data_IF_626493048296
#
_entry.id   IF_626493048296
#
_cell.length_a   1.000
_cell.length_b   1.000
_cell.length_c   1.000
_cell.angle_alpha   90.00
_cell.angle_beta   90.00
_cell.angle_gamma   90.00
#
_symmetry.space_group_name_H-M   'P 1'
#
loop_
_entity.id
_entity.type
_entity.pdbx_description
1 polymer ?
#
# COMPACT_ATOMS: atom_id res chain seq x y z
N UNK A 1 -0.04 -31.72 31.46
CA UNK A 1 -0.24 -32.66 30.46
C UNK A 1 -1.38 -31.62 29.15
N UNK A 2 -0.64 -30.58 28.37
CA UNK A 2 -1.12 -30.22 27.83
C UNK A 2 -0.10 -29.92 26.15
N UNK A 3 -0.69 -30.87 25.25
CA UNK A 3 -0.88 -30.90 23.94
C UNK A 3 -0.17 -29.76 23.30
N UNK A 4 0.93 -29.99 22.80
CA UNK A 4 1.50 -29.05 21.62
C UNK A 4 1.08 -28.77 20.04
N UNK A 5 0.39 -28.04 19.51
CA UNK A 5 0.57 -27.90 18.37
C UNK A 5 1.44 -28.12 17.32
N UNK A 6 1.42 -29.57 16.59
CA UNK A 6 2.80 -29.24 15.36
C UNK A 6 2.26 -28.48 14.68
N UNK A 7 3.80 -28.35 13.96
CA UNK A 7 3.49 -27.41 13.16
C UNK A 7 3.32 -28.14 11.68
N UNK A 8 2.32 -27.54 11.21
CA UNK A 8 2.43 -28.02 9.86
C UNK A 8 2.37 -26.87 8.43
N UNK A 9 3.86 -26.79 8.03
CA UNK A 9 4.41 -25.85 6.82
C UNK A 9 3.51 -26.99 5.58
N UNK A 10 2.43 -26.83 5.01
CA UNK A 10 2.22 -27.68 4.17
C UNK A 10 3.01 -26.62 2.65
N UNK A 11 3.81 -26.62 2.47
CA UNK A 11 4.51 -26.06 0.96
C UNK A 11 3.60 -26.55 -0.53
N UNK A 12 2.51 -25.72 -0.37
CA UNK A 12 1.21 -26.09 -1.60
C UNK A 12 2.29 -26.53 -2.93
N UNK A 13 2.05 -27.27 -3.87
CA UNK A 13 2.53 -27.54 -5.14
C UNK A 13 1.91 -26.64 -5.72
N UNK A 14 3.03 -25.74 -6.70
CA UNK A 14 2.86 -24.62 -7.76
C UNK A 14 2.27 -24.99 -8.73
N UNK A 15 1.13 -24.88 -9.73
CA UNK A 15 0.57 -25.27 -10.86
C UNK A 15 0.14 -24.18 -11.44
N UNK A 16 0.52 -24.35 -12.63
CA UNK A 16 -0.03 -23.52 -13.74
C UNK A 16 -0.44 -23.98 -15.41
N UNK A 17 -1.53 -22.92 -15.87
CA UNK A 17 -1.70 -23.19 -17.09
C UNK A 17 -1.28 -22.62 -18.41
N UNK A 18 -0.58 -23.01 -19.27
CA UNK A 18 -0.04 -22.43 -20.56
C UNK A 18 -0.55 -22.60 -22.03
N UNK A 19 -0.56 -21.38 -22.83
CA UNK A 19 -0.96 -22.02 -24.21
C UNK A 19 -2.74 -22.11 -24.27
N UNK A 20 -3.42 -22.55 -23.08
CA UNK A 20 -4.71 -22.63 -23.62
C UNK A 20 -5.32 -21.09 -23.97
N UNK A 21 -6.93 -21.08 -24.93
CA UNK A 21 -7.20 -20.09 -25.37
C UNK A 21 -7.90 -19.32 -23.94
N UNK A 22 -7.66 -19.47 -22.79
CA UNK A 22 -8.39 -18.70 -21.85
C UNK A 22 -7.62 -19.51 -21.01
N UNK A 23 -7.26 -18.10 -19.72
CA UNK A 23 -7.01 -18.60 -18.32
C UNK A 23 -7.12 -19.98 -17.34
N UNK A 24 -8.30 -20.23 -17.39
CA UNK A 24 -8.83 -21.62 -16.92
C UNK A 24 -9.02 -22.85 -17.68
N UNK A 25 -7.63 -22.81 -19.35
CA UNK A 25 -7.56 -23.45 -19.90
C UNK A 25 -5.56 -23.66 -19.87
N UNK A 26 -5.47 -24.56 -20.56
CA UNK A 26 -3.75 -24.86 -20.97
C UNK A 26 -3.48 -25.99 -20.66
N UNK A 27 -1.96 -26.12 -21.08
CA UNK A 27 -1.58 -27.50 -20.62
C UNK A 27 -0.99 -27.09 -19.36
N UNK A 28 -1.40 -28.54 -18.94
CA UNK A 28 -0.97 -27.68 -16.94
C UNK A 28 0.71 -28.13 -17.22
N UNK A 29 1.24 -27.19 -15.94
CA UNK A 29 2.39 -27.06 -15.51
C UNK A 29 2.92 -27.16 -14.33
N UNK A 30 4.04 -27.92 -13.78
CA UNK A 30 4.06 -28.00 -12.14
C UNK A 30 5.67 -27.71 -11.81
N UNK A 31 5.94 -26.72 -10.55
CA UNK A 31 6.74 -26.24 -9.95
C UNK A 31 7.57 -27.47 -9.32
N UNK A 32 8.75 -28.32 -9.42
CA UNK A 32 9.19 -29.26 -8.90
C UNK A 32 10.93 -28.86 -8.99
N UNK A 33 11.48 -28.75 -7.79
CA UNK A 33 12.67 -28.50 -7.53
C UNK A 33 13.06 -27.05 -8.27
N UNK A 34 12.62 -26.03 -8.30
CA UNK A 34 13.09 -24.70 -8.95
C UNK A 34 12.57 -24.63 -10.22
N UNK A 35 12.35 -26.00 -11.24
CA UNK A 35 11.69 -26.40 -12.64
C UNK A 35 10.49 -26.38 -13.09
N UNK A 36 10.01 -25.52 -13.52
CA UNK A 36 8.73 -25.81 -14.25
C UNK A 36 8.70 -27.03 -15.25
N UNK A 37 7.57 -28.55 -15.14
CA UNK A 37 7.67 -29.22 -16.43
C UNK A 37 6.56 -29.64 -16.17
N UNK A 38 5.85 -30.30 -17.46
CA UNK A 38 4.86 -30.82 -17.45
C UNK A 38 4.14 -32.03 -16.90
N UNK A 39 2.96 -33.04 -17.07
CA UNK A 39 2.61 -33.71 -16.50
C UNK A 39 2.11 -34.80 -18.30
N UNK A 40 1.99 -35.85 -18.28
CA UNK A 40 2.09 -37.14 -18.95
C UNK A 40 0.80 -37.61 -18.76
N UNK A 41 -0.19 -37.63 -20.18
CA UNK A 41 -1.02 -37.81 -20.33
C UNK A 41 -1.68 -39.11 -19.83
N UNK A 42 -0.49 -40.33 -19.38
CA UNK A 42 -0.87 -41.84 -18.94
C UNK A 42 -1.92 -41.21 -17.60
N UNK A 43 -2.79 -41.91 -17.49
CA UNK A 43 -3.67 -41.74 -16.99
C UNK A 43 -4.55 -40.78 -16.31
N UNK A 44 -4.72 -39.62 -17.20
CA UNK A 44 -4.85 -38.44 -17.30
C UNK A 44 -6.45 -38.24 -17.09
N UNK A 45 -7.34 -38.12 -16.95
CA UNK A 45 -8.91 -38.08 -16.96
C UNK A 45 -9.34 -37.23 -16.40
N UNK A 46 -10.87 -37.15 -16.16
CA UNK A 46 -12.04 -35.68 -15.31
C UNK A 46 -11.45 -35.82 -14.07
N UNK A 47 -11.37 -37.04 -13.13
CA UNK A 47 -10.81 -36.91 -11.93
C UNK A 47 -9.65 -35.84 -11.89
N UNK A 48 -8.21 -35.89 -12.10
CA UNK A 48 -7.11 -35.33 -12.11
C UNK A 48 -7.43 -34.01 -12.79
N UNK A 49 -8.38 -33.89 -13.85
CA UNK A 49 -8.97 -32.09 -14.30
C UNK A 49 -8.84 -31.78 -13.57
N UNK A 50 -10.03 -32.34 -12.47
CA UNK A 50 -10.89 -31.51 -11.41
C UNK A 50 -10.24 -31.14 -10.36
N UNK A 51 -8.90 -32.02 -9.62
CA UNK A 51 -8.28 -31.59 -8.70
C UNK A 51 -7.57 -30.16 -9.12
N UNK A 52 -6.95 -30.14 -10.53
CA UNK A 52 -6.13 -29.19 -11.71
C UNK A 52 -7.13 -27.75 -11.14
N UNK A 53 -8.68 -28.07 -11.60
CA UNK A 53 -9.63 -27.22 -11.56
C UNK A 53 -9.78 -26.65 -10.21
N UNK A 54 -9.92 -27.39 -9.39
CA UNK A 54 -10.09 -26.63 -8.04
C UNK A 54 -8.75 -26.06 -7.34
N UNK A 55 -7.95 -26.82 -7.73
CA UNK A 55 -6.49 -26.47 -6.58
C UNK A 55 -6.13 -24.97 -8.15
N UNK A 56 -6.56 -24.51 -9.12
CA UNK A 56 -6.36 -23.33 -9.22
C UNK A 56 -7.60 -22.18 -8.81
N UNK A 57 -8.85 -22.50 -8.38
CA UNK A 57 -9.89 -22.27 -8.28
C UNK A 57 -10.26 -21.72 -9.66
N UNK A 58 -10.21 -22.16 -10.77
CA UNK A 58 -10.87 -22.02 -11.80
C UNK A 58 -12.41 -22.94 -11.77
N UNK A 59 -12.45 -23.40 -10.79
CA UNK A 59 -14.49 -23.79 -11.09
C UNK A 59 -13.97 -25.88 -11.45
N UNK A 60 -15.06 -25.99 -11.49
CA UNK A 60 -15.23 -27.78 -11.90
C UNK A 60 -14.21 -28.06 -13.11
N UNK A 61 -14.08 -29.46 -13.43
CA UNK A 61 -13.90 -29.89 -15.03
C UNK A 61 -14.24 -30.19 -15.89
N UNK A 62 -14.15 -28.98 -16.96
CA UNK A 62 -14.96 -29.70 -18.18
C UNK A 62 -14.73 -30.63 -19.31
N UNK A 63 -13.01 -30.41 -19.49
CA UNK A 63 -12.91 -31.59 -19.81
C UNK A 63 -11.20 -31.78 -19.59
N UNK A 64 -10.81 -32.84 -19.64
CA UNK A 64 -9.13 -33.05 -19.56
C UNK A 64 -8.29 -33.71 -21.32
N UNK A 65 -8.32 -32.58 -21.57
CA UNK A 65 -7.53 -33.31 -23.07
C UNK A 65 -6.17 -33.60 -22.99
N UNK A 66 -5.92 -34.44 -23.85
CA UNK A 66 -4.29 -35.53 -23.78
C UNK A 66 -3.90 -34.99 -25.55
N UNK A 67 -2.52 -35.97 -25.23
CA UNK A 67 -1.64 -35.51 -26.97
C UNK A 67 -1.81 -33.95 -27.26
N UNK A 68 -1.29 -32.92 -26.17
CA UNK A 68 -0.67 -32.10 -25.96
C UNK A 68 -1.42 -31.07 -26.81
N UNK A 69 -3.08 -31.08 -26.67
CA UNK A 69 -3.66 -30.06 -27.44
C UNK A 69 -3.63 -28.44 -27.53
N UNK A 70 -2.77 -28.04 -26.52
CA UNK A 70 -2.32 -26.23 -25.97
C UNK A 70 -0.88 -26.65 -26.45
N UNK A 71 -0.44 -27.56 -27.35
CA UNK A 71 1.18 -27.13 -27.21
C UNK A 71 1.77 -28.12 -26.58
N UNK A 72 2.96 -29.00 -27.23
CA UNK A 72 4.22 -29.62 -25.97
C UNK A 72 4.80 -28.71 -25.27
N UNK A 73 5.02 -29.00 -24.10
CA UNK A 73 6.21 -28.55 -22.77
C UNK A 73 7.56 -28.21 -23.68
N UNK A 74 8.64 -27.48 -22.93
CA UNK A 74 9.94 -27.89 -23.17
C UNK A 74 10.54 -28.62 -21.63
N UNK A 75 11.81 -29.37 -21.86
CA UNK A 75 12.61 -29.88 -20.87
C UNK A 75 11.64 -30.84 -20.19
N UNK A 76 11.18 -30.87 -19.25
CA UNK A 76 11.17 -31.93 -17.89
C UNK A 76 9.66 -32.42 -17.91
N UNK A 77 9.04 -33.44 -17.95
CA UNK A 77 7.99 -34.39 -17.45
C UNK A 77 8.15 -34.62 -15.96
N UNK A 78 7.08 -33.72 -15.17
CA UNK A 78 7.27 -34.43 -13.72
C UNK A 78 6.48 -35.12 -13.36
N UNK A 79 5.17 -35.41 -13.70
CA UNK A 79 4.42 -36.71 -13.36
C UNK A 79 3.67 -37.05 -13.99
N UNK A 80 3.87 -38.83 -14.02
CA UNK A 80 2.57 -39.49 -15.11
C UNK A 80 1.94 -40.10 -14.29
N UNK A 81 0.62 -41.10 -14.54
CA UNK A 81 0.24 -42.59 -14.03
C UNK A 81 -0.34 -41.44 -12.69
N UNK A 82 -0.61 -40.32 -13.46
CA UNK A 82 -2.22 -39.71 -11.87
C UNK A 82 -2.98 -40.56 -11.87
N UNK A 83 -3.10 -41.03 -10.38
CA UNK A 83 -4.64 -41.42 -10.50
C UNK A 83 -5.29 -41.38 -9.40
N UNK A 84 -6.04 -40.23 -9.34
CA UNK A 84 -6.61 -39.00 -8.64
C UNK A 84 -8.42 -39.91 -8.27
N UNK A 85 -8.93 -39.41 -6.92
CA UNK A 85 -10.64 -39.73 -6.91
C UNK A 85 -11.28 -38.92 -7.42
N UNK A 86 -10.97 -37.79 -7.44
CA UNK A 86 -10.96 -36.05 -8.06
C UNK A 86 -11.70 -35.60 -6.51
N UNK A 87 -11.38 -35.91 -5.51
CA UNK A 87 -11.56 -35.06 -3.97
C UNK A 87 -10.18 -34.63 -3.68
N UNK A 88 -9.21 -35.14 -3.89
CA UNK A 88 -8.21 -34.62 -3.52
C UNK A 88 -7.79 -32.74 -3.14
N UNK A 89 -7.25 -32.37 -2.48
CA UNK A 89 -6.92 -30.92 -2.17
C UNK A 89 -5.62 -30.18 -3.10
N UNK A 90 -4.70 -31.14 -3.10
CA UNK A 90 -3.92 -31.25 -4.45
C UNK A 90 -3.34 -32.37 -5.33
N UNK A 91 -2.57 -32.23 -6.48
CA UNK A 91 -2.18 -32.59 -7.25
C UNK A 91 -1.00 -34.08 -6.55
N UNK A 92 -0.33 -33.33 -5.35
CA UNK A 92 0.44 -33.86 -4.87
C UNK A 92 0.17 -35.29 -3.58
N UNK A 93 -1.56 -35.18 -3.44
CA UNK A 93 -2.49 -35.89 -2.72
C UNK A 93 -2.60 -37.38 -3.25
N UNK A 94 -2.54 -37.02 -5.04
CA UNK A 94 -2.68 -38.49 -6.13
C UNK A 94 -1.92 -38.94 -5.63
N UNK A 95 -2.11 -40.62 -5.88
CA UNK A 95 -1.40 -41.77 -6.13
C UNK A 95 -0.52 -41.63 -7.73
N UNK A 96 0.78 -41.42 -7.13
CA UNK A 96 1.38 -41.14 -8.91
C UNK A 96 2.65 -41.99 -9.11
N UNK A 97 3.47 -42.06 -9.61
CA UNK A 97 4.84 -42.36 -10.24
C UNK A 97 5.90 -41.66 -9.27
N UNK A 98 6.97 -42.00 -8.74
CA UNK A 98 7.68 -40.72 -9.02
C UNK A 98 7.91 -39.57 -9.51
N UNK A 99 8.46 -38.61 -9.10
CA UNK A 99 8.89 -37.39 -9.86
C UNK A 99 10.16 -37.72 -10.86
N UNK A 100 9.61 -37.28 -11.79
CA UNK A 100 10.46 -37.79 -13.49
C UNK A 100 10.69 -38.89 -13.31
N UNK A 101 10.13 -39.98 -13.20
CA UNK A 101 10.12 -41.35 -13.85
C UNK A 101 8.94 -41.71 -14.27
N UNK A 102 8.91 -41.41 -15.88
CA UNK A 102 8.32 -41.48 -17.16
C UNK A 102 8.95 -42.31 -17.94
N UNK A 103 7.84 -42.67 -18.66
CA UNK A 103 8.08 -43.21 -20.35
C UNK A 103 7.50 -41.84 -21.55
N UNK A 104 6.97 -41.32 -20.79
CA UNK A 104 6.40 -40.04 -21.84
C UNK A 104 7.48 -39.36 -22.45
N UNK A 105 6.98 -38.51 -23.58
CA UNK A 105 7.61 -37.28 -24.05
C UNK A 105 6.36 -36.41 -24.50
N UNK A 106 7.08 -35.38 -24.94
CA UNK A 106 5.89 -33.92 -24.94
C UNK A 106 4.57 -33.65 -25.57
N UNK A 107 4.78 -34.83 -26.54
CA UNK A 107 2.80 -35.15 -27.54
C UNK A 107 2.35 -35.52 -26.68
N UNK A 108 2.48 -36.17 -25.35
CA UNK A 108 1.93 -36.89 -24.36
C UNK A 108 1.39 -36.15 -22.90
N UNK A 109 1.76 -34.37 -23.33
CA UNK A 109 1.36 -33.40 -22.39
C UNK A 109 0.06 -33.25 -21.73
N UNK A 110 -0.31 -32.97 -20.61
CA UNK A 110 -1.86 -33.37 -20.21
C UNK A 110 -2.42 -32.14 -19.86
N UNK A 111 -3.23 -31.43 -20.32
CA UNK A 111 -4.21 -30.39 -20.83
C UNK A 111 -5.07 -30.17 -19.81
N UNK A 112 -5.67 -29.34 -19.53
CA UNK A 112 -7.33 -28.82 -18.86
C UNK A 112 -8.06 -27.57 -19.60
N UNK A 113 -9.31 -27.67 -19.33
CA UNK A 113 -10.21 -27.00 -19.63
C UNK A 113 -11.17 -26.93 -18.49
N UNK A 114 -11.25 -26.30 -17.41
CA UNK A 114 -12.13 -25.96 -16.72
C UNK A 114 -13.45 -24.90 -16.94
N UNK A 115 -14.25 -25.15 -15.84
CA UNK A 115 -15.70 -23.99 -16.54
C UNK A 115 -15.31 -22.79 -16.57
N UNK A 116 -14.34 -22.03 -16.24
CA UNK A 116 -14.22 -21.26 -15.54
C UNK A 116 -15.26 -20.95 -14.28
N UNK A 117 -14.62 -20.17 -12.86
CA UNK A 117 -15.96 -19.57 -12.96
C UNK A 117 -16.69 -18.69 -13.52
N UNK A 118 -18.22 -19.01 -13.60
CA UNK A 118 -18.70 -17.69 -14.76
C UNK A 118 -18.14 -16.65 -14.19
N UNK A 119 -17.04 -15.74 -14.87
CA UNK A 119 -16.48 -14.75 -14.24
C UNK A 119 -18.16 -13.89 -14.11
N UNK A 120 -18.82 -13.22 -13.12
CA UNK A 120 -20.02 -12.67 -13.17
C UNK A 120 -19.63 -11.26 -14.06
N UNK A 121 -20.04 -11.08 -15.19
CA UNK A 121 -19.98 -9.81 -16.07
C UNK A 121 -20.84 -9.16 -15.14
N UNK A 122 -20.22 -7.78 -14.53
CA UNK A 122 -19.02 -7.20 -14.70
C UNK A 122 -17.88 -8.97 -14.08
N UNK A 123 -16.53 -8.67 -14.48
CA UNK A 123 -16.04 -9.60 -13.57
C UNK A 123 -15.13 -8.62 -12.32
N UNK A 124 -14.37 -10.04 -11.63
CA UNK A 124 -13.80 -9.21 -10.41
C UNK A 124 -12.98 -8.52 -10.50
N UNK A 125 -12.70 -7.66 -9.10
CA UNK A 125 -11.90 -6.55 -8.72
C UNK A 125 -10.97 -7.07 -8.41
N UNK A 126 -9.79 -5.84 -8.42
CA UNK A 126 -8.51 -6.24 -7.71
C UNK A 126 -7.51 -5.09 -7.31
N UNK A 127 -6.82 -5.03 -5.81
CA UNK A 127 -5.86 -4.11 -5.69
C UNK A 127 -4.86 -4.66 -6.14
N UNK A 128 -3.94 -3.70 -6.83
CA UNK A 128 -2.21 -3.77 -7.22
C UNK A 128 -1.26 -2.94 -6.75
N UNK A 129 -0.27 -3.45 -6.18
CA UNK A 129 0.67 -2.71 -6.01
C UNK A 129 0.78 -1.34 -4.51
N UNK A 130 0.15 -2.40 -3.77
CA UNK A 130 0.04 -1.47 -2.24
C UNK A 130 0.33 -2.88 -1.46
N UNK A 131 0.36 -2.24 0.00
CA UNK A 131 0.94 -3.06 0.73
C UNK A 131 0.30 -3.98 1.18
N UNK A 132 -1.19 -4.25 0.79
CA UNK A 132 -1.48 -5.97 0.86
C UNK A 132 -3.24 -5.42 0.30
N UNK A 133 -4.03 -6.83 0.01
CA UNK A 133 -5.36 -7.17 -0.13
C UNK A 133 -6.34 -6.11 -0.27
N UNK A 134 -6.10 -4.94 0.84
CA UNK A 134 -7.35 -3.87 0.91
C UNK A 134 -6.51 -2.61 0.40
N UNK A 135 -5.43 -2.20 0.10
CA UNK A 135 -4.74 -1.10 -0.59
C UNK A 135 -4.20 -1.15 -1.80
N UNK A 136 -4.59 -0.52 -3.15
CA UNK A 136 -3.68 -0.40 -4.25
C UNK A 136 -4.39 0.34 -5.78
N UNK A 137 -4.04 0.23 -6.63
CA UNK A 137 -4.45 0.66 -7.96
C UNK A 137 -5.99 -0.63 -8.12
N UNK A 138 -6.93 0.07 -8.72
CA UNK A 138 -7.99 -0.70 -9.32
C UNK A 138 -7.85 -1.23 -10.44
N UNK A 139 -8.21 -2.47 -10.35
CA UNK A 139 -7.98 -3.54 -11.62
C UNK A 139 -9.61 -3.99 -11.93
N UNK A 140 -10.00 -3.91 -13.04
CA UNK A 140 -11.16 -5.01 -13.23
C UNK A 140 -10.73 -5.46 -14.14
N UNK A 141 -11.03 -7.23 -14.09
CA UNK A 141 -11.12 -8.24 -14.83
C UNK A 141 -12.88 -8.18 -15.89
N UNK A 142 -12.46 -7.79 -17.46
CA UNK A 142 -13.63 -7.16 -18.33
C UNK A 142 -12.92 -8.17 -19.58
N UNK A 143 -13.24 -8.95 -20.43
CA UNK A 143 -13.61 -9.54 -21.38
C UNK A 143 -12.20 -10.70 -21.45
N UNK A 144 -11.83 -11.36 -20.08
CA UNK A 144 -11.05 -12.00 -19.69
C UNK A 144 -9.54 -11.35 -19.72
N UNK A 145 -9.82 -10.38 -19.72
CA UNK A 145 -8.16 -9.26 -18.87
C UNK A 145 -8.37 -8.33 -18.42
N UNK A 146 -7.37 -8.19 -17.44
CA UNK A 146 -7.02 -6.83 -16.10
C UNK A 146 -7.13 -5.78 -16.85
N UNK A 147 -7.36 -5.21 -16.48
CA UNK A 147 -7.22 -3.69 -16.93
C UNK A 147 -7.73 -2.60 -16.58
N UNK A 148 -7.12 -1.19 -15.64
CA UNK A 148 -7.54 -0.24 -14.86
C UNK A 148 -8.84 0.88 -15.37
N UNK A 149 -8.97 1.35 -14.15
CA UNK A 149 -9.65 2.56 -14.06
C UNK A 149 -8.88 3.94 -14.07
N UNK A 150 -9.81 4.84 -15.02
CA UNK A 150 -9.33 6.25 -14.90
C UNK A 150 -9.66 6.99 -13.69
N UNK A 151 -8.57 7.71 -13.19
CA UNK A 151 -9.32 8.50 -11.79
C UNK A 151 -10.30 9.62 -12.35
N UNK A 152 -10.81 9.89 -13.61
CA UNK A 152 -11.96 11.08 -13.83
C UNK A 152 -12.97 10.68 -13.65
N UNK A 153 -13.59 11.60 -12.42
CA UNK A 153 -14.66 11.77 -11.68
C UNK A 153 -14.75 10.59 -10.17
N UNK A 154 -13.60 10.00 -10.22
CA UNK A 154 -13.02 9.13 -9.24
C UNK A 154 -13.34 9.39 -7.85
N UNK A 155 -13.92 9.07 -6.92
CA UNK A 155 -14.14 9.89 -5.70
C UNK A 155 -14.32 8.55 -4.67
N UNK A 156 -14.73 9.15 -3.64
CA UNK A 156 -14.21 8.27 -2.09
C UNK A 156 -15.92 7.22 -2.10
N UNK A 157 -16.85 7.72 -2.72
CA UNK A 157 -18.34 6.59 -3.05
C UNK A 157 -17.53 5.69 -3.90
N UNK A 158 -17.09 5.82 -4.88
CA UNK A 158 -16.47 5.06 -6.13
C UNK A 158 -16.05 3.44 -4.99
N UNK A 159 -14.33 4.29 -4.52
CA UNK A 159 -13.99 3.46 -3.41
C UNK A 159 -14.45 2.50 -2.73
N UNK A 160 -15.70 3.45 -1.92
CA UNK A 160 -16.79 2.69 -1.16
C UNK A 160 -17.28 1.57 -1.92
N UNK A 161 -17.40 1.36 -2.94
CA UNK A 161 -18.37 0.11 -3.78
C UNK A 161 -16.73 -0.95 -3.67
N UNK A 162 -16.07 -0.14 -3.95
CA UNK A 162 -14.22 -1.34 -4.28
C UNK A 162 -14.35 -2.06 -3.25
N UNK A 163 -14.28 -1.17 -2.41
CA UNK A 163 -14.00 -1.89 -0.73
C UNK A 163 -14.52 -2.37 -0.06
N UNK A 164 -16.29 -2.66 -0.22
CA UNK A 164 -17.03 -3.44 0.29
C UNK A 164 -17.40 -4.99 -0.51
N UNK A 165 -17.21 -4.33 -2.08
CA UNK A 165 -17.05 -5.57 -3.20
C UNK A 165 -16.34 -6.47 -2.56
N UNK A 166 -14.80 -5.50 -2.17
CA UNK A 166 -14.07 -6.53 -1.76
C UNK A 166 -14.04 -7.23 -0.25
N UNK A 167 -14.40 -7.10 0.21
CA UNK A 167 -15.09 -7.18 1.55
C UNK A 167 -13.53 -7.01 2.73
N UNK A 168 -13.66 -5.45 2.37
CA UNK A 168 -12.31 -4.85 3.07
C UNK A 168 -12.62 -4.00 3.71
N UNK A 169 -13.90 -3.86 4.41
CA UNK A 169 -14.55 -2.53 4.98
C UNK A 169 -15.08 -1.37 4.54
N UNK A 170 -14.56 -0.22 4.97
CA UNK A 170 -15.06 1.12 4.41
C UNK A 170 -14.08 1.32 3.70
N UNK A 171 -14.09 2.60 3.22
CA UNK A 171 -13.15 3.32 2.05
C UNK A 171 -12.73 4.30 2.98
N UNK A 172 -11.26 4.62 2.93
CA UNK A 172 -10.74 5.40 3.93
C UNK A 172 -9.60 6.42 2.58
N UNK A 173 -9.41 6.19 1.73
CA UNK A 173 -9.03 7.08 0.69
C UNK A 173 -9.68 6.77 -0.53
N UNK A 174 -9.65 7.47 -1.93
CA UNK A 174 -9.63 7.10 -3.55
C UNK A 174 -8.46 8.25 -3.96
N UNK A 175 -7.36 7.30 -4.02
CA UNK A 175 -5.93 8.36 -4.13
C UNK A 175 -5.93 7.96 -6.20
N UNK A 176 -5.94 9.60 -6.24
CA UNK A 176 -5.68 10.07 -8.27
C UNK A 176 -4.44 9.03 -8.52
N UNK A 177 -3.69 9.71 -10.21
CA UNK A 177 -2.37 10.53 -10.37
C UNK A 177 -1.35 8.87 -10.25
N UNK A 178 -2.22 7.46 -10.09
CA UNK A 178 -1.44 6.29 -10.04
C UNK A 178 -0.74 6.20 -8.94
N UNK A 179 -0.71 6.71 -7.53
CA UNK A 179 -1.04 6.32 -6.24
C UNK A 179 0.33 5.38 -6.05
N UNK A 180 -0.14 4.02 -6.83
CA UNK A 180 0.53 2.77 -6.43
C UNK A 180 0.96 1.84 -7.58
N UNK A 181 1.47 3.17 -8.80
CA UNK A 181 2.06 2.79 -9.72
C UNK A 181 0.84 2.84 -11.06
N UNK A 182 1.96 3.12 -12.14
CA UNK A 182 0.77 2.91 -13.25
C UNK A 182 0.50 1.72 -13.74
N UNK A 183 -0.75 1.13 -14.34
CA UNK A 183 -1.15 0.07 -15.02
C UNK A 183 -0.25 -0.13 -16.45
N UNK A 184 0.01 -1.62 -16.92
CA UNK A 184 0.82 -1.70 -18.01
C UNK A 184 -0.41 -1.85 -19.25
N UNK A 185 -1.45 -2.37 -19.42
CA UNK A 185 -2.34 -2.85 -20.16
C UNK A 185 -4.03 -1.91 -20.52
N UNK A 186 -4.87 -2.28 -20.80
CA UNK A 186 -5.87 -1.49 -21.36
C UNK A 186 -6.77 -0.83 -20.22
N UNK A 187 -7.09 0.12 -20.01
CA UNK A 187 -8.15 0.72 -19.42
C UNK A 187 -9.37 0.93 -19.20
N UNK A 188 -9.86 0.19 -18.91
CA UNK A 188 -11.55 -0.28 -19.17
C UNK A 188 -12.76 0.50 -18.09
N UNK A 189 -12.23 1.23 -17.30
CA UNK A 189 -13.46 2.44 -16.93
C UNK A 189 -12.94 3.70 -17.02
N UNK A 190 -14.01 4.57 -16.93
CA UNK A 190 -13.87 5.71 -16.99
C UNK A 190 -14.80 6.54 -16.49
N UNK A 191 -14.73 7.73 -15.87
CA UNK A 191 -15.99 8.81 -15.53
C UNK A 191 -16.87 8.43 -14.63
N UNK A 192 -16.11 7.06 -13.94
CA UNK A 192 -16.92 6.33 -12.44
C UNK A 192 -17.34 7.38 -11.68
N UNK A 193 -18.86 7.26 -11.47
CA UNK A 193 -19.58 8.17 -10.71
C UNK A 193 -20.75 7.21 -9.86
N UNK A 194 -20.34 6.31 -8.96
CA UNK A 194 -21.16 5.57 -7.82
C UNK A 194 -21.92 6.44 -6.97
N UNK A 195 -22.46 5.86 -6.46
CA UNK A 195 -23.55 6.54 -5.18
C UNK A 195 -22.58 5.96 -4.13
N UNK A 196 -21.74 5.22 -3.45
CA UNK A 196 -21.65 4.77 -2.72
C UNK A 196 -22.31 3.32 -1.86
N UNK A 197 -23.48 3.05 -2.87
CA UNK A 197 -24.39 1.81 -2.50
C UNK A 197 -24.46 0.74 -2.85
N UNK A 198 -24.00 0.81 -4.60
CA UNK A 198 -23.87 0.09 -5.43
C UNK A 198 -22.87 -1.51 -4.71
N UNK A 199 -23.81 -2.43 -5.34
CA UNK A 199 -22.98 -3.96 -4.49
C UNK A 199 -21.65 -4.30 -5.39
N UNK A 200 -21.32 -3.42 -6.62
CA UNK A 200 -20.37 -3.54 -7.64
C UNK A 200 -19.77 -2.54 -8.30
N UNK A 201 -18.15 -2.62 -8.99
CA UNK A 201 -17.88 -1.50 -9.40
C UNK A 201 -18.77 -0.92 -10.64
N UNK A 202 -19.21 -2.04 -11.13
CA UNK A 202 -19.85 -2.02 -12.30
C UNK A 202 -21.00 -1.90 -12.77
N UNK A 203 -21.80 -1.39 -11.76
CA UNK A 203 -23.29 -1.41 -11.66
C UNK A 203 -23.16 0.55 -11.45
N UNK A 204 -22.28 1.07 -10.97
CA UNK A 204 -21.92 2.21 -11.30
C UNK A 204 -21.60 3.09 -12.75
N UNK A 205 -22.53 3.91 -12.62
CA UNK A 205 -22.56 4.81 -13.86
C UNK A 205 -21.20 5.23 -14.34
N UNK A 206 -21.16 4.76 -15.49
CA UNK A 206 -19.60 4.74 -16.18
C UNK A 206 -19.84 5.20 -17.34
N UNK A 207 -18.44 5.71 -18.50
CA UNK A 207 -18.26 5.25 -19.89
C UNK A 207 -18.86 4.54 -19.93
N UNK A 208 -18.75 3.78 -21.86
CA UNK A 208 -18.91 2.53 -22.17
C UNK A 208 -17.33 2.04 -21.77
N UNK A 209 -17.17 0.90 -21.33
CA UNK A 209 -15.85 -0.30 -21.39
C UNK A 209 -14.80 -0.23 -22.55
N UNK A 210 -13.96 0.58 -22.09
CA UNK A 210 -12.50 0.32 -22.75
C UNK A 210 -12.74 1.79 -23.42
N UNK A 211 -14.02 2.85 -23.42
CA UNK A 211 -13.99 4.19 -24.05
C UNK A 211 -13.59 5.33 -23.04
N UNK A 212 -12.53 5.56 -23.14
CA UNK A 212 -11.31 6.67 -21.98
C UNK A 212 -10.71 7.52 -23.18
N UNK A 213 -10.75 8.61 -22.28
CA UNK A 213 -9.48 9.58 -22.99
C UNK A 213 -8.22 9.79 -22.07
N UNK A 214 -8.05 8.44 -20.77
CA UNK A 214 -7.12 8.72 -19.96
C UNK A 214 -5.93 8.07 -20.20
N UNK A 215 -4.09 8.30 -19.55
CA UNK A 215 -3.51 7.35 -19.88
C UNK A 215 -3.16 6.94 -18.31
N UNK A 216 -2.23 5.93 -18.36
CA UNK A 216 -1.91 5.71 -17.39
C UNK A 216 -1.18 6.42 -16.03
N UNK A 217 -1.35 7.71 -16.08
CA UNK A 217 -0.62 8.36 -14.97
C UNK A 217 -2.02 8.85 -14.00
N UNK A 218 -3.05 8.51 -14.68
CA UNK A 218 -4.45 8.58 -14.04
C UNK A 218 -5.06 7.56 -13.70
N UNK A 219 -4.25 5.97 -13.69
CA UNK A 219 -5.28 5.42 -12.74
C UNK A 219 -5.34 5.28 -11.45
N UNK A 220 -6.42 5.10 -11.11
CA UNK A 220 -7.55 5.12 -9.64
C UNK A 220 -6.94 4.35 -8.83
N UNK A 221 -7.12 4.41 -7.50
CA UNK A 221 -6.64 3.51 -6.52
C UNK A 221 -7.60 3.66 -5.16
N UNK A 222 -7.85 2.65 -4.13
CA UNK A 222 -8.81 2.38 -3.16
C UNK A 222 -7.69 2.31 -2.14
N UNK A 223 -7.80 2.68 -0.76
CA UNK A 223 -7.15 1.87 0.56
C UNK A 223 -8.65 1.99 1.36
N UNK A 224 -8.75 0.60 1.71
CA UNK A 224 -10.01 0.16 2.72
C UNK A 224 -9.34 0.48 3.95
N UNK A 225 -10.53 0.46 4.88
CA UNK A 225 -10.48 0.04 6.56
C UNK A 225 -9.29 -1.23 6.51
N UNK A 226 -10.04 -2.20 6.45
CA UNK A 226 -8.77 -3.40 6.62
C UNK A 226 -7.62 -3.46 6.25
N UNK A 227 -7.32 -2.87 5.46
CA UNK A 227 -5.86 -2.49 5.07
C UNK A 227 -5.17 -1.89 6.06
N UNK A 228 -5.66 -1.74 7.09
CA UNK A 228 -4.90 -1.01 8.26
C UNK A 228 -4.17 0.41 8.46
N UNK A 229 -4.42 0.97 6.68
CA UNK A 229 -3.28 2.29 6.68
C UNK A 229 -4.81 3.39 7.33
N UNK A 230 -4.67 3.81 8.41
CA UNK A 230 -4.91 4.96 8.81
C UNK A 230 -4.40 5.81 7.67
N UNK A 231 -5.52 6.68 7.57
CA UNK A 231 -4.99 8.01 6.88
C UNK A 231 -4.66 8.73 7.77
N UNK A 232 -3.22 8.84 8.28
CA UNK A 232 -3.24 10.38 9.12
C UNK A 232 -3.68 11.93 7.92
N UNK A 233 -5.22 11.73 8.67
CA UNK A 233 -5.15 13.25 7.77
C UNK A 233 -4.08 14.60 8.37
N UNK A 234 -3.71 14.63 7.38
CA UNK A 234 -2.13 15.66 7.90
C UNK A 234 -2.42 16.88 7.92
N UNK A 235 -2.16 17.55 9.32
CA UNK A 235 -2.53 19.16 9.88
C UNK A 235 -1.23 19.56 9.49
N UNK A 236 -1.18 20.65 8.85
CA UNK A 236 -0.16 21.31 8.83
C UNK A 236 -0.65 23.13 9.25
N UNK A 237 0.62 24.05 10.03
CA UNK A 237 0.00 25.56 10.09
C UNK A 237 1.06 26.12 8.86
N UNK A 238 0.31 26.89 8.19
CA UNK A 238 0.95 28.12 7.20
C UNK A 238 1.02 29.94 7.84
N UNK A 239 1.65 30.61 7.67
CA UNK A 239 2.03 31.89 7.75
C UNK A 239 2.10 31.93 9.28
N UNK A 240 2.21 31.38 9.89
CA UNK A 240 2.45 31.78 11.56
C UNK A 240 3.98 32.50 11.51
N UNK A 241 4.54 32.96 12.58
CA UNK A 241 5.73 33.69 13.02
C UNK A 241 6.34 32.22 13.42
N UNK A 242 5.86 31.51 13.57
CA UNK A 242 7.09 30.01 13.76
C UNK A 242 6.07 28.59 13.91
N UNK A 243 6.65 27.15 13.69
CA UNK A 243 6.35 26.17 13.25
C UNK A 243 5.08 25.72 13.92
N UNK A 244 5.36 26.37 15.18
CA UNK A 244 3.81 25.51 16.04
C UNK A 244 3.15 27.00 16.06
N UNK A 245 2.57 27.74 15.17
CA UNK A 245 1.67 28.69 14.86
C UNK A 245 1.24 29.04 13.53
N UNK A 246 -0.30 29.14 13.16
CA UNK A 246 -0.46 29.52 11.91
C UNK A 246 -1.62 29.21 11.42
N UNK A 247 -1.99 29.07 10.12
CA UNK A 247 -3.65 28.95 10.12
C UNK A 247 -3.67 27.59 9.23
N UNK A 248 -4.52 26.99 10.19
CA UNK A 248 -4.84 25.04 10.16
C UNK A 248 -5.30 25.16 8.82
N UNK A 249 -4.18 24.19 8.27
CA UNK A 249 -5.06 23.49 6.89
C UNK A 249 -4.98 21.85 7.09
N UNK A 250 -6.25 21.42 6.60
CA UNK A 250 -5.76 19.61 6.72
C UNK A 250 -5.97 19.41 4.98
N UNK A 251 -5.11 18.18 5.22
CA UNK A 251 -5.30 17.70 3.29
C UNK A 251 -6.35 16.25 3.28
N UNK A 252 -7.10 16.85 2.52
CA UNK A 252 -8.31 15.86 2.19
C UNK A 252 -8.22 15.61 1.05
N UNK A 253 -8.40 14.24 0.34
CA UNK A 253 -8.61 13.80 -0.95
C UNK A 253 -7.46 14.38 -1.88
N UNK A 254 -6.38 14.88 -1.78
CA UNK A 254 -5.02 15.19 -1.85
C UNK A 254 -4.92 16.46 -2.38
N UNK A 255 -5.85 17.36 -1.89
CA UNK A 255 -5.56 18.94 -1.99
C UNK A 255 -5.74 19.34 -0.53
N UNK A 256 -5.35 20.28 0.12
CA UNK A 256 -4.56 21.55 0.96
C UNK A 256 -5.76 21.93 1.13
N UNK A 257 -6.67 22.42 2.47
CA UNK A 257 -8.00 22.90 2.63
C UNK A 257 -7.89 23.70 4.01
N UNK A 258 -8.61 24.77 4.14
CA UNK A 258 -8.66 25.36 5.69
C UNK A 258 -10.04 25.00 6.48
N UNK A 259 -10.15 25.36 7.61
CA UNK A 259 -10.85 24.87 8.52
C UNK A 259 -11.40 26.25 9.02
N UNK A 260 -12.98 26.32 8.81
CA UNK A 260 -13.59 27.15 8.85
C UNK A 260 -13.77 27.60 10.56
N UNK A 261 -13.69 28.79 11.33
CA UNK A 261 -14.02 29.07 12.83
C UNK A 261 -15.13 29.03 13.37
N UNK A 262 -16.26 28.72 13.03
CA UNK A 262 -17.33 28.45 13.52
C UNK A 262 -17.03 26.58 14.55
N UNK A 263 -17.74 27.36 15.57
CA UNK A 263 -17.12 26.33 16.50
C UNK A 263 -15.59 25.77 17.03
N UNK A 264 -14.78 27.17 16.63
CA UNK A 264 -13.38 26.95 16.82
C UNK A 264 -12.69 27.44 18.14
N UNK A 265 -12.03 26.37 18.71
CA UNK A 265 -11.86 26.97 20.03
C UNK A 265 -10.66 26.31 20.61
N UNK A 266 -10.09 26.54 21.94
CA UNK A 266 -9.39 26.06 22.44
C UNK A 266 -8.86 24.36 22.62
N UNK A 267 -10.37 23.45 22.43
CA UNK A 267 -10.31 22.03 22.52
C UNK A 267 -9.61 21.62 20.74
N UNK A 268 -10.37 22.41 19.84
CA UNK A 268 -9.73 21.94 18.42
C UNK A 268 -8.13 22.30 18.76
N UNK A 269 -7.93 23.35 19.56
CA UNK A 269 -6.61 23.46 19.50
C UNK A 269 -5.47 22.68 19.75
N UNK A 270 -5.67 22.11 21.08
CA UNK A 270 -5.44 21.32 21.89
C UNK A 270 -5.08 19.91 21.23
N UNK A 271 -6.10 19.98 20.14
CA UNK A 271 -5.81 18.70 19.72
C UNK A 271 -5.03 18.97 17.89
N UNK A 272 -5.19 19.68 17.44
CA UNK A 272 -4.18 20.44 16.65
C UNK A 272 -2.43 20.17 17.37
N UNK A 273 -2.35 21.24 18.41
CA UNK A 273 -1.25 21.41 18.97
C UNK A 273 -0.27 19.90 19.22
N UNK A 274 -1.00 18.84 19.63
CA UNK A 274 -0.88 17.86 20.15
C UNK A 274 -0.66 16.41 18.90
N UNK A 275 -1.35 16.65 17.86
CA UNK A 275 -1.45 15.69 16.78
C UNK A 275 -0.16 16.55 15.99
N UNK A 276 0.39 17.43 15.92
CA UNK A 276 1.39 18.20 15.41
C UNK A 276 2.72 18.24 16.66
N UNK A 277 2.51 17.71 17.48
CA UNK A 277 3.65 17.58 18.51
C UNK A 277 4.36 18.56 18.67
N UNK A 278 3.33 19.82 18.91
CA UNK A 278 3.66 21.32 19.26
C UNK A 278 3.22 21.60 20.61
N UNK A 279 3.11 20.72 21.59
CA UNK A 279 2.79 21.01 22.89
C UNK A 279 1.20 21.07 23.42
N UNK A 280 0.78 21.82 23.88
CA UNK A 280 -0.53 22.34 24.17
C UNK A 280 -0.64 23.61 23.93
N UNK A 281 -2.04 23.93 23.49
CA UNK A 281 -2.19 25.35 22.63
C UNK A 281 -2.48 25.92 23.77
N UNK A 282 -2.00 27.51 22.99
CA UNK A 282 -1.67 28.75 23.81
C UNK A 282 -2.96 29.60 23.65
N UNK A 283 -3.30 29.36 22.16
CA UNK A 283 -4.52 30.38 21.66
C UNK A 283 -5.25 29.38 20.57
N UNK A 284 -6.48 29.93 19.98
CA UNK A 284 -7.28 29.35 18.85
C UNK A 284 -8.02 30.75 18.50
N UNK A 285 -7.20 31.06 17.80
CA UNK A 285 -7.73 32.69 16.93
C UNK A 285 -8.33 32.19 15.85
N UNK A 286 -9.45 33.19 15.31
CA UNK A 286 -10.29 33.20 14.18
C UNK A 286 -10.55 34.18 13.27
N UNK A 287 -10.94 34.55 12.68
CA UNK A 287 -11.18 35.48 11.22
C UNK A 287 -9.71 35.56 10.26
N UNK A 288 -9.06 34.45 10.14
CA UNK A 288 -7.84 34.86 9.30
C UNK A 288 -6.84 35.21 9.91
N UNK A 289 -6.45 35.11 11.02
CA UNK A 289 -5.06 36.27 11.78
C UNK A 289 -4.16 35.87 10.82
N UNK A 290 -3.55 34.69 10.42
CA UNK A 290 -2.37 34.19 9.73
C UNK A 290 -2.79 34.53 7.78
N UNK A 291 -3.73 35.08 7.75
CA UNK A 291 -3.83 35.54 6.54
C UNK A 291 -5.08 34.41 5.85
N UNK A 292 -5.74 34.70 5.01
CA UNK A 292 -6.75 33.82 4.33
C UNK A 292 -6.25 32.66 3.49
N UNK A 293 -6.79 31.57 3.26
CA UNK A 293 -6.14 30.79 2.36
C UNK A 293 -6.70 30.29 1.07
N UNK A 294 -6.63 29.49 0.03
CA UNK A 294 -6.95 29.84 -1.20
C UNK A 294 -7.61 28.50 -1.02
N UNK A 295 -8.83 28.25 -2.48
CA UNK A 295 -9.41 26.88 -2.62
C UNK A 295 -10.70 26.59 -1.91
N UNK A 296 -10.29 25.79 -0.77
CA UNK A 296 -10.86 24.72 -0.31
C UNK A 296 -11.34 24.89 1.31
N UNK A 297 -12.60 25.56 1.76
CA UNK A 297 -12.68 25.28 3.25
C UNK A 297 -13.14 23.37 3.19
N UNK A 298 -12.32 22.63 4.49
CA UNK A 298 -12.58 21.92 4.34
C UNK A 298 -13.78 21.05 5.27
N UNK A 299 -13.69 21.53 6.49
CA UNK A 299 -13.98 21.33 7.91
C UNK A 299 -14.25 22.77 8.54
N UNK A 300 -15.91 22.52 8.97
CA UNK A 300 -16.93 23.25 10.06
C UNK A 300 -17.28 23.12 10.78
N UNK A 301 -17.85 23.57 11.58
CA UNK A 301 -18.58 23.60 12.60
C UNK A 301 -17.82 22.17 13.81
N UNK A 302 -16.33 22.64 14.30
CA UNK A 302 -15.90 21.40 14.73
C UNK A 302 -16.25 21.29 16.30
N UNK A 303 -16.16 19.97 16.80
CA UNK A 303 -16.80 19.82 17.95
C UNK A 303 -15.83 18.88 18.78
N UNK A 304 -14.99 19.00 19.18
CA UNK A 304 -13.90 18.97 19.62
C UNK A 304 -14.14 18.34 21.33
N UNK A 305 -13.89 17.64 22.13
CA UNK A 305 -13.69 17.10 23.78
C UNK A 305 -12.69 17.83 24.13
N UNK A 306 -11.58 18.04 23.16
CA UNK A 306 -9.89 18.22 23.50
C UNK A 306 -9.29 17.10 23.50
N UNK A 307 -9.47 16.13 23.56
CA UNK A 307 -8.82 14.14 23.76
C UNK A 307 -8.86 13.58 22.89
N UNK A 308 -9.07 13.96 21.80
CA UNK A 308 -9.19 13.46 20.24
C UNK A 308 -7.43 13.28 19.95
N UNK A 309 -7.23 11.85 19.31
CA UNK A 309 -6.04 12.16 18.64
C UNK A 309 -5.69 12.77 17.70
N UNK A 310 -6.50 13.08 16.52
CA UNK A 310 -7.11 13.63 15.54
C UNK A 310 -8.00 14.77 15.36
N UNK A 311 -7.67 16.11 14.53
CA UNK A 311 -8.90 16.95 14.18
C UNK A 311 -9.74 15.94 13.60
N UNK A 312 -9.56 14.99 12.73
CA UNK A 312 -10.48 14.07 11.88
C UNK A 312 -11.72 13.45 12.75
N UNK A 313 -10.94 12.93 14.03
CA UNK A 313 -11.83 12.11 15.14
C UNK A 313 -13.09 13.26 15.89
N UNK A 314 -12.79 14.49 15.65
CA UNK A 314 -13.76 15.14 16.39
C UNK A 314 -15.59 15.17 15.44
N UNK A 315 -16.27 15.65 16.04
CA UNK A 315 -17.92 15.60 15.80
C UNK A 315 -17.73 16.91 14.40
N UNK A 316 -17.90 16.74 13.03
CA UNK A 316 -17.56 18.19 12.77
C UNK A 316 -18.91 17.73 11.33
N UNK A 317 -19.21 18.97 10.84
CA UNK A 317 -20.18 18.61 9.35
C UNK A 317 -19.22 17.33 8.29
N UNK A 318 -19.98 17.25 7.18
CA UNK A 318 -19.52 16.67 5.95
C UNK A 318 -18.60 17.75 5.48
N UNK A 319 -17.30 16.83 5.43
CA UNK A 319 -16.61 17.37 4.03
C UNK A 319 -16.44 18.12 2.87
N UNK A 320 -16.41 19.83 2.81
CA UNK A 320 -16.53 21.06 2.08
C UNK A 320 -17.89 21.14 2.26
N UNK A 321 -19.09 20.57 3.35
CA UNK A 321 -20.10 21.18 3.49
C UNK A 321 -19.74 22.30 4.69
N UNK A 322 -20.25 23.49 4.25
CA UNK A 322 -19.32 24.63 5.20
C UNK A 322 -20.05 25.95 4.24
N UNK A 323 -20.86 27.00 5.05
CA UNK A 323 -21.19 28.66 4.72
C UNK A 323 -20.29 29.44 4.62
N UNK A 324 -18.98 28.92 5.14
CA UNK A 324 -17.83 30.02 5.71
C UNK A 324 -17.12 30.62 4.38
N UNK A 325 -16.25 31.66 4.73
CA UNK A 325 -15.41 32.43 3.60
C UNK A 325 -14.22 32.35 4.30
N UNK A 326 -13.08 32.46 3.33
CA UNK A 326 -11.63 32.88 4.15
C UNK A 326 -11.66 33.71 4.69
N UNK A 327 -12.07 34.35 4.84
CA UNK A 327 -12.13 35.68 5.84
C UNK A 327 -12.24 34.90 7.66
N UNK A 328 -13.06 33.69 7.90
CA UNK A 328 -13.40 33.15 8.65
C UNK A 328 -12.20 31.40 9.03
N UNK A 329 -11.23 31.62 8.05
CA UNK A 329 -10.21 30.71 8.39
C UNK A 329 -9.50 30.62 9.52
N UNK A 330 -9.73 29.05 10.37
CA UNK A 330 -9.38 29.38 11.85
C UNK A 330 -7.81 29.08 11.99
N UNK A 331 -6.71 29.33 13.15
CA UNK A 331 -5.62 29.64 13.44
C UNK A 331 -4.92 28.52 14.65
N UNK A 332 -4.43 28.48 15.02
CA UNK A 332 -3.54 28.03 16.00
C UNK A 332 -1.83 28.63 16.56
N UNK A 333 -1.94 28.89 17.84
CA UNK A 333 -0.62 29.13 18.69
C UNK A 333 -0.26 28.05 19.71
N UNK A 334 0.68 27.55 19.40
CA UNK A 334 1.00 26.28 20.28
C UNK A 334 2.28 26.67 21.16
N UNK A 335 2.40 25.49 22.57
CA UNK A 335 3.53 25.74 23.61
C UNK A 335 4.27 26.09 23.21
N UNK A 336 4.99 25.36 22.33
CA UNK A 336 6.23 24.91 21.76
C UNK A 336 7.18 24.73 22.90
N UNK A 337 6.81 23.07 23.45
CA UNK A 337 7.71 22.92 24.37
C UNK A 337 8.50 21.91 24.40
N UNK A 338 10.38 22.41 23.64
CA UNK A 338 11.35 22.00 24.29
C UNK A 338 11.60 21.26 23.43
N UNK A 339 11.80 22.03 21.66
CA UNK A 339 12.23 21.34 21.04
C UNK A 339 13.56 21.87 20.87
N UNK A 340 14.78 20.99 20.93
CA UNK A 340 16.53 21.07 21.40
C UNK A 340 16.83 22.27 19.93
N UNK A 341 17.38 22.83 19.85
CA UNK A 341 18.25 24.09 19.19
C UNK A 341 18.97 23.26 17.75
N UNK A 342 19.27 22.16 18.38
CA UNK A 342 19.61 20.79 17.64
C UNK A 342 18.30 20.06 16.64
N UNK A 343 17.65 20.28 15.65
CA UNK A 343 16.76 20.40 14.97
C UNK A 343 15.72 18.71 15.31
N UNK A 344 14.48 18.35 15.45
CA UNK A 344 14.23 16.83 15.29
C UNK A 344 14.48 16.44 13.65
N UNK A 345 14.64 14.91 14.01
CA UNK A 345 14.77 13.69 12.96
C UNK A 345 13.04 13.55 12.74
N UNK A 346 12.91 12.50 11.58
CA UNK A 346 11.98 12.38 11.44
C UNK A 346 11.90 11.16 10.41
N UNK A 347 11.07 9.97 10.34
CA UNK A 347 10.73 9.12 9.48
C UNK A 347 9.67 8.83 8.55
N UNK A 348 9.54 9.18 7.34
CA UNK A 348 8.48 9.35 6.68
C UNK A 348 8.56 8.12 5.35
N UNK A 349 7.28 8.31 4.97
CA UNK A 349 6.52 7.16 4.12
C UNK A 349 7.12 5.84 4.22
N UNK A 350 7.67 5.47 5.59
CA UNK A 350 7.39 4.09 5.91
C UNK A 350 6.68 3.69 6.27
N UNK A 351 6.33 1.96 6.72
CA UNK A 351 5.30 1.24 6.94
C UNK A 351 4.81 1.90 8.23
N UNK A 352 5.47 2.18 9.33
CA UNK A 352 5.26 1.87 10.59
C UNK A 352 6.50 3.43 10.80
N UNK A 353 6.21 3.78 12.07
CA UNK A 353 7.52 5.15 12.71
C UNK A 353 8.74 4.70 13.44
N UNK A 354 9.06 3.02 12.75
CA UNK A 354 10.71 3.16 12.63
C UNK A 354 11.03 2.60 11.18
N UNK A 355 10.63 3.14 10.51
CA UNK A 355 10.91 2.85 8.99
C UNK A 355 10.26 3.87 7.84
N UNK A 356 11.27 4.49 7.36
CA UNK A 356 11.04 5.51 6.71
C UNK A 356 12.51 6.29 6.01
N UNK A 357 11.67 7.26 5.16
CA UNK A 357 13.06 8.61 4.28
C UNK A 357 13.73 9.26 5.87
N UNK A 358 14.54 9.51 5.67
CA UNK A 358 15.25 10.06 6.96
C UNK A 358 15.01 11.82 6.52
N UNK A 359 14.24 12.57 7.32
CA UNK A 359 14.33 13.97 7.00
C UNK A 359 15.11 14.52 8.35
N UNK A 360 15.54 15.81 8.35
CA UNK A 360 15.97 16.67 9.32
C UNK A 360 15.81 18.24 9.40
N UNK A 361 15.36 18.55 10.48
CA UNK A 361 15.02 19.95 10.13
C UNK A 361 15.72 21.04 10.78
N UNK A 362 16.12 21.85 9.86
CA UNK A 362 17.64 22.72 9.71
C UNK A 362 16.81 23.94 9.21
N UNK A 363 17.10 25.52 10.31
CA UNK A 363 16.38 26.59 9.81
C UNK A 363 14.94 26.56 9.80
N UNK A 364 13.98 25.70 10.60
CA UNK A 364 12.37 25.39 10.33
C UNK A 364 12.16 25.11 9.44
N UNK A 365 12.80 24.46 8.43
CA UNK A 365 12.17 23.78 7.24
C UNK A 365 13.12 22.14 7.71
N UNK A 366 11.99 21.59 7.04
CA UNK A 366 12.43 19.92 7.27
C UNK A 366 13.27 19.55 5.55
N UNK A 367 14.25 18.75 5.47
CA UNK A 367 14.70 18.31 4.52
C UNK A 367 15.31 17.05 4.61
N UNK A 368 15.78 16.60 3.33
CA UNK A 368 16.32 15.26 3.11
C UNK A 368 17.34 15.06 3.62
N UNK A 369 18.13 13.50 3.79
CA UNK A 369 19.57 13.78 3.99
C UNK A 369 20.20 12.59 2.43
N UNK A 370 20.85 12.91 1.90
CA UNK A 370 21.04 12.18 0.77
C UNK A 370 21.91 10.57 1.04
N UNK A 371 21.62 9.98 0.45
CA UNK A 371 22.59 8.85 0.52
C UNK A 371 24.32 8.35 0.21
N UNK A 372 24.50 9.42 -0.39
CA UNK A 372 25.74 9.44 -0.83
C UNK A 372 26.34 9.05 0.52
N UNK A 373 27.10 8.08 0.54
CA UNK A 373 28.27 7.48 2.35
C UNK A 373 27.22 6.86 2.87
N UNK A 374 26.09 6.94 2.78
CA UNK A 374 24.84 6.26 3.86
C UNK A 374 24.79 4.64 4.08
N UNK A 375 25.39 4.45 5.73
CA UNK A 375 25.74 3.46 5.72
C UNK A 375 25.02 3.00 7.27
N UNK A 376 24.85 1.39 7.57
CA UNK A 376 24.75 0.77 8.99
C UNK A 376 25.27 1.76 10.53
N UNK A 377 26.40 2.63 10.20
CA UNK A 377 26.60 3.39 11.39
C UNK A 377 25.54 4.61 11.43
N UNK A 378 25.25 5.53 10.22
CA UNK A 378 24.79 6.65 10.43
C UNK A 378 23.00 6.21 10.68
N UNK A 379 22.55 4.84 9.88
CA UNK A 379 21.32 4.34 10.01
C UNK A 379 21.43 3.84 11.71
N UNK A 380 22.54 3.95 12.58
CA UNK A 380 22.65 3.44 13.82
C UNK A 380 22.59 4.72 14.64
N UNK A 381 22.88 5.97 14.55
CA UNK A 381 22.67 7.06 14.98
C UNK A 381 21.21 7.53 14.68
N UNK A 382 20.51 7.26 13.92
CA UNK A 382 19.17 7.97 13.34
C UNK A 382 18.39 6.76 13.61
N UNK A 383 18.43 5.63 14.10
CA UNK A 383 17.58 4.72 14.67
C UNK A 383 17.24 4.74 16.48
N UNK A 384 18.81 4.94 16.85
CA UNK A 384 18.74 5.28 18.23
C UNK A 384 17.69 6.84 18.85
N UNK A 385 18.04 7.68 17.58
CA UNK A 385 17.85 9.05 18.00
C UNK A 385 16.08 9.23 17.77
N UNK A 386 15.70 8.65 17.30
CA UNK A 386 14.06 8.34 16.35
C UNK A 386 13.84 7.05 18.20
N UNK A 387 14.56 6.55 18.98
CA UNK A 387 13.87 6.05 20.15
C UNK A 387 13.14 4.27 19.17
N UNK A 388 14.07 3.85 18.35
CA UNK A 388 13.35 2.92 17.46
C UNK A 388 14.48 1.73 17.51
N UNK A 389 15.67 1.88 18.43
CA UNK A 389 16.74 0.23 19.03
C UNK A 389 17.81 0.71 18.10
N UNK A 390 17.78 -0.67 17.39
CA UNK A 390 18.60 -0.86 16.63
C UNK A 390 18.17 -0.99 15.12
N UNK A 391 19.58 -0.26 13.96
CA UNK A 391 18.99 -0.28 12.93
C UNK A 391 19.61 -2.23 12.08
N UNK A 392 18.29 -2.15 11.53
CA UNK A 392 18.05 -3.09 10.48
C UNK A 392 19.07 -3.13 8.77
N UNK A 393 18.40 -2.13 8.19
CA UNK A 393 18.89 -1.91 7.18
C UNK A 393 19.03 0.44 6.97
N UNK A 394 20.15 0.34 5.90
CA UNK A 394 20.15 1.59 5.48
C UNK A 394 19.83 1.51 4.21
N UNK A 395 18.44 1.50 3.58
CA UNK A 395 18.24 1.49 1.92
C UNK A 395 18.65 2.97 1.62
N UNK A 396 19.36 2.94 0.04
CA UNK A 396 19.31 4.12 -0.84
C UNK A 396 18.42 4.17 -1.68
N UNK A 397 18.57 5.05 -2.50
CA UNK A 397 17.48 5.20 -3.44
C UNK A 397 16.34 5.52 -4.02
N UNK A 398 15.94 6.53 -2.41
CA UNK A 398 14.67 7.32 -2.22
C UNK A 398 13.88 5.81 -2.16
N UNK A 399 14.07 4.80 -1.65
CA UNK A 399 13.20 3.66 -1.39
C UNK A 399 11.69 3.82 -0.40
N UNK A 400 11.48 4.72 0.42
CA UNK A 400 10.17 5.16 0.81
C UNK A 400 9.80 6.41 0.29
N UNK A 401 10.08 6.54 -1.07
CA UNK A 401 9.68 8.03 -2.02
C UNK A 401 10.70 9.01 -2.22
N UNK A 402 10.67 9.94 -2.49
CA UNK A 402 11.72 11.34 -3.24
C UNK A 402 10.45 12.55 -1.76
N UNK A 403 11.60 12.99 -1.27
CA UNK A 403 11.73 14.51 -0.85
C UNK A 403 11.29 15.40 -1.63
N UNK A 404 10.04 16.45 -1.42
CA UNK A 404 10.04 17.69 -2.07
C UNK A 404 10.56 18.91 -1.78
N UNK A 405 11.63 18.95 -1.05
CA UNK A 405 12.15 20.30 -0.08
C UNK A 405 13.59 20.03 -0.75
N UNK A 406 14.17 20.71 0.41
CA UNK A 406 15.81 20.80 0.00
C UNK A 406 16.44 19.55 1.13
N UNK A 407 17.22 19.24 0.12
CA UNK A 407 18.08 18.34 1.09
C UNK A 407 19.15 18.71 1.63
N UNK A 408 19.45 18.40 2.98
CA UNK A 408 20.17 19.02 4.14
C UNK A 408 21.37 18.36 4.31
N UNK A 409 21.84 17.26 4.52
CA UNK A 409 22.90 16.25 4.87
C UNK A 409 22.83 15.77 3.01
N UNK A 410 24.38 15.93 3.45
CA UNK A 410 24.98 14.91 2.26
C UNK A 410 27.20 14.42 3.05
N UNK A 411 27.34 13.10 2.24
CA UNK A 411 28.04 12.54 2.61
C UNK A 411 28.63 12.39 4.00
N UNK A 412 27.33 11.90 4.27
CA UNK A 412 27.40 11.44 5.99
C UNK A 412 27.90 10.56 6.28
N UNK A 413 28.74 10.83 7.83
CA UNK A 413 30.21 9.39 7.64
C UNK A 413 29.75 9.45 9.46
N UNK A 414 28.92 8.98 10.47
CA UNK A 414 29.17 8.95 11.78
C UNK A 414 29.64 7.00 11.67
N UNK A 415 30.59 7.43 13.07
CA UNK A 415 31.40 6.24 13.45
C UNK A 415 30.26 5.66 14.54
N UNK A 416 28.59 6.10 14.61
CA UNK A 416 27.64 5.32 15.16
C UNK A 416 27.40 5.48 16.60
N UNK A 417 28.33 6.29 17.38
CA UNK A 417 28.20 6.69 18.71
C UNK A 417 27.62 8.36 18.60
N UNK A 418 27.83 8.91 18.40
CA UNK A 418 27.33 10.58 17.78
C UNK A 418 25.45 10.39 18.43
N UNK A 419 25.29 11.16 18.94
CA UNK A 419 23.87 11.41 19.80
C UNK A 419 22.98 11.89 18.91
N UNK A 420 23.02 12.77 17.55
CA UNK A 420 21.94 13.31 16.93
C UNK A 420 22.97 12.87 15.44
N UNK A 421 22.48 12.76 14.38
CA UNK A 421 22.92 12.56 13.00
C UNK A 421 23.41 14.07 12.91
N UNK A 422 23.03 14.94 13.58
CA UNK A 422 23.80 16.54 13.13
C UNK A 422 25.17 16.51 13.85
N UNK A 423 25.56 15.74 14.31
CA UNK A 423 26.55 15.39 15.06
C UNK A 423 27.92 14.69 14.26
N UNK A 424 27.03 14.05 13.36
CA UNK A 424 28.45 12.95 12.37
C UNK A 424 29.07 14.33 11.64
N UNK A 425 30.01 13.69 11.15
CA UNK A 425 31.22 14.54 9.87
C UNK A 425 29.98 14.50 8.92
N UNK A 426 29.79 15.32 7.93
CA UNK A 426 29.28 15.50 6.64
C UNK A 426 29.66 17.21 6.00
N UNK A 427 28.89 17.46 5.07
CA UNK A 427 28.43 18.52 3.99
C UNK A 427 28.14 19.69 4.99
N UNK A 428 28.76 21.10 4.27
CA UNK A 428 28.44 21.77 5.11
C UNK A 428 26.28 21.59 4.71
N UNK A 429 25.75 21.99 5.62
CA UNK A 429 23.89 22.14 5.49
C UNK A 429 23.68 22.64 3.81
N UNK A 430 22.93 21.88 3.20
CA UNK A 430 22.20 22.60 2.20
C UNK A 430 23.48 22.62 0.76
N UNK A 431 25.02 22.28 1.44
CA UNK A 431 25.11 22.04 0.11
C UNK A 431 25.42 20.25 0.00
N UNK A 432 24.96 19.71 -1.75
CA UNK A 432 24.63 18.65 -1.81
C UNK A 432 25.09 18.50 -3.62
N UNK A 433 25.31 17.16 -4.30
CA UNK A 433 25.61 17.25 -5.50
C UNK A 433 24.14 16.24 -5.97
N UNK A 434 23.68 16.06 -4.80
CA UNK A 434 22.46 14.82 -4.71
C UNK A 434 20.66 15.46 -5.62
N UNK A 435 20.16 14.62 -6.15
CA UNK A 435 19.01 14.74 -6.47
C UNK A 435 17.52 13.82 -5.61
N UNK A 436 16.34 14.56 -5.45
CA UNK A 436 15.97 13.16 -4.52
C UNK A 436 15.17 11.93 -4.81
N UNK A 437 16.43 11.50 -5.65
CA UNK A 437 16.03 9.85 -5.78
C UNK A 437 16.90 9.29 -5.06
N UNK A 438 18.26 10.16 -4.48
CA UNK A 438 19.28 9.62 -4.18
C UNK A 438 18.83 10.22 -2.08
N UNK A 439 17.12 10.03 -1.84
CA UNK A 439 17.27 10.61 -0.66
C UNK A 439 17.54 8.94 0.57
N UNK A 440 18.09 9.02 1.53
CA UNK A 440 18.83 7.93 2.69
C UNK A 440 17.00 7.41 3.07
N UNK A 441 17.70 6.18 3.05
CA UNK A 441 16.05 5.97 3.78
C UNK A 441 17.06 4.61 5.06
N UNK A 442 15.89 4.69 6.38
CA UNK A 442 16.20 3.55 7.53
C UNK A 442 15.29 2.91 7.76
N UNK A 443 15.90 1.69 8.18
CA UNK A 443 14.56 0.37 9.03
C UNK A 443 15.02 0.05 10.06
N UNK A 444 14.10 0.43 11.25
CA UNK A 444 14.80 -0.38 12.57
C UNK A 444 14.20 -1.23 13.00
N UNK A 445 15.01 -1.68 14.19
CA UNK A 445 14.06 -3.37 14.85
C UNK A 445 12.87 -2.78 15.61
N UNK A 446 12.58 -1.83 15.87
CA UNK A 446 11.54 -1.25 16.84
C UNK A 446 11.54 -1.72 18.11
N UNK A 447 11.04 -0.62 19.36
CA UNK A 447 11.17 -1.48 20.84
C UNK A 447 9.96 -2.68 20.98
N UNK A 448 10.57 -3.79 20.33
CA UNK A 448 9.61 -4.84 20.93
C UNK A 448 10.35 -5.48 21.99
N UNK A 449 10.04 -6.42 23.50
CA UNK A 449 10.43 -6.82 24.40
C UNK A 449 11.64 -7.18 24.03
N UNK A 450 13.04 -7.42 24.44
CA UNK A 450 14.20 -7.69 24.22
C UNK A 450 13.90 -9.66 24.47
N UNK A 451 14.09 -10.22 23.79
CA UNK A 451 14.36 -11.43 23.80
C UNK A 451 15.66 -11.48 24.73
N UNK A 452 15.36 -11.88 26.32
CA UNK A 452 16.86 -11.94 27.20
C UNK A 452 17.49 -12.80 26.58
N UNK A 453 18.84 -12.93 26.07
CA UNK A 453 19.64 -14.32 25.98
C UNK A 453 19.26 -14.81 27.53
N UNK A 454 19.10 -15.93 27.29
CA UNK A 454 19.10 -16.91 28.50
C UNK A 454 20.75 -17.81 28.29
N UNK A 455 21.39 -17.42 28.73
CA UNK A 455 22.75 -18.36 28.99
C UNK A 455 22.36 -19.39 29.24
N UNK A 456 22.69 -20.60 28.83
CA UNK A 456 22.86 -22.02 28.59
C UNK A 456 23.82 -21.91 29.88
N UNK A 457 23.92 -22.44 30.90
CA UNK A 457 24.72 -23.20 31.48
C UNK A 457 24.03 -24.19 31.79
#
# INVERSE_FOLDING_TARGET
>A
GVLSPGDVTTTQLEIRLVDGPKPCSGRVEVLHEGVWGTICDDGWDLREAEVVCRQLGCGTALSAPRESKYGEGEEKIWLSDLNCTGTEGSLTDCEAKPWGDNTCNHVEDASVECSGTDIPEPGPIRLVGGPNRCAGRVEVLHEERWGSVCHDEWDLNDAQVVCKQLGCGDAVLAPIGAKFGRGSDTIWLDDVNCTGVEASLAECPARPWGDHNCYHGEDASAICSGSGITVSTSVRLVDGPKPCSGRVEVLHEGVWGTICDDGWDLREAEVVCRQLGCGTALSAPRESKYGEGEEKIWLSDLNCTGTEGSLTDCEAKPWGDNTCNHVEDASVECSEVDMPEEGPIRLVGGPNKCAGRVEVLHKHRWGSVCDDHWDMKDAKVVCRQVGCGSPLSAPEGARYGRGSEVIWLDDVECDGTEKNISDCPARPWGEHNCYHGEDASVICAGNGPSLGSSEVM
#
